data_IF_039820307358
#
_entry.id   IF_039820307358
#
_cell.length_a   1.000
_cell.length_b   1.000
_cell.length_c   1.000
_cell.angle_alpha   90.00
_cell.angle_beta   90.00
_cell.angle_gamma   90.00
#
_symmetry.space_group_name_H-M   'P 1'
#
loop_
_entity.id
_entity.type
_entity.pdbx_description
1 polymer ?
#
# COMPACT_ATOMS: atom_id res chain seq x y z
N UNK A 1 8.08 12.73 42.16
CA UNK A 1 8.26 13.44 41.15
C UNK A 1 9.13 12.63 40.15
N UNK A 2 9.98 11.58 40.46
CA UNK A 2 10.38 10.24 40.04
C UNK A 2 9.65 9.43 39.17
N UNK A 3 9.21 8.82 40.41
CA UNK A 3 7.80 7.83 40.06
C UNK A 3 7.11 7.62 39.41
N UNK A 4 6.63 9.06 38.79
CA UNK A 4 5.32 9.01 37.27
C UNK A 4 6.51 8.96 36.31
N UNK A 5 7.87 9.30 35.66
CA UNK A 5 8.34 9.66 34.72
C UNK A 5 8.45 8.27 34.28
N UNK A 6 8.91 7.58 35.02
CA UNK A 6 9.02 6.33 34.71
C UNK A 6 7.92 5.19 34.18
N UNK A 7 7.04 5.22 35.29
CA UNK A 7 5.73 4.83 34.81
C UNK A 7 5.19 5.24 33.20
N UNK A 8 5.61 6.22 32.43
CA UNK A 8 5.26 6.99 31.67
C UNK A 8 5.73 6.60 30.43
N UNK A 9 7.05 6.34 30.54
CA UNK A 9 8.23 5.76 29.81
C UNK A 9 8.03 4.15 29.54
N UNK A 10 7.70 3.80 30.21
CA UNK A 10 7.07 2.37 30.52
C UNK A 10 5.49 1.72 29.67
N UNK A 11 4.72 3.17 29.60
CA UNK A 11 3.68 2.54 28.34
C UNK A 11 3.97 3.06 27.21
N UNK A 12 5.23 4.07 27.27
CA UNK A 12 5.37 4.01 25.46
C UNK A 12 6.31 3.20 25.03
N UNK A 13 6.67 1.75 25.68
CA UNK A 13 7.25 0.88 25.00
C UNK A 13 6.36 -0.47 24.88
N UNK A 14 5.35 -0.24 25.49
CA UNK A 14 4.24 -1.62 24.55
C UNK A 14 3.97 -1.25 23.41
N UNK A 15 4.96 -1.78 22.86
CA UNK A 15 4.46 -2.63 21.24
C UNK A 15 3.57 -3.96 21.46
N UNK A 16 2.62 -3.69 20.98
CA UNK A 16 1.94 -5.00 21.61
C UNK A 16 2.66 -5.74 20.21
N UNK A 17 2.95 -7.15 21.15
CA UNK A 17 3.41 -8.10 20.20
C UNK A 17 2.54 -8.68 19.23
N UNK A 18 3.34 -9.14 18.03
CA UNK A 18 2.37 -9.46 17.48
C UNK A 18 1.65 -10.74 17.33
N UNK A 19 0.44 -10.67 16.88
CA UNK A 19 -0.17 -12.10 17.39
C UNK A 19 0.16 -13.19 16.91
N UNK A 20 0.24 -14.19 17.56
CA UNK A 20 0.70 -15.82 16.99
C UNK A 20 0.16 -16.11 16.01
N UNK A 21 -1.35 -15.86 16.00
CA UNK A 21 -2.44 -16.79 15.30
C UNK A 21 -3.29 -15.38 14.79
N UNK A 22 -3.93 -15.35 13.58
CA UNK A 22 -5.29 -14.61 13.42
C UNK A 22 -6.44 -15.83 12.79
N UNK A 23 -7.79 -15.76 12.97
CA UNK A 23 -8.89 -16.21 12.23
C UNK A 23 -9.26 -15.26 11.72
N UNK A 24 -9.69 -15.57 10.44
CA UNK A 24 -10.71 -14.63 9.16
C UNK A 24 -11.22 -15.43 8.39
N UNK A 25 -12.79 -15.31 9.04
CA UNK A 25 -13.87 -16.28 8.17
C UNK A 25 -13.44 -17.78 8.58
N UNK A 26 -13.07 -18.20 7.42
CA UNK A 26 -12.82 -20.07 7.57
C UNK A 26 -11.16 -19.98 7.28
N UNK A 27 -10.24 -18.79 7.29
CA UNK A 27 -8.67 -18.81 7.30
C UNK A 27 -8.44 -19.14 8.57
N UNK A 28 -7.21 -19.74 8.66
CA UNK A 28 -5.91 -18.93 9.90
C UNK A 28 -5.06 -18.24 8.77
N UNK A 29 -4.64 -17.54 9.34
CA UNK A 29 -3.33 -16.65 9.49
C UNK A 29 -2.25 -17.13 10.13
N UNK A 30 -0.98 -16.91 10.11
CA UNK A 30 0.07 -16.63 10.96
C UNK A 30 1.05 -15.44 10.97
N UNK A 31 2.04 -15.41 11.42
CA UNK A 31 3.03 -13.95 11.25
C UNK A 31 3.79 -13.86 10.33
N UNK A 32 3.50 -12.83 9.56
CA UNK A 32 4.80 -12.71 8.27
C UNK A 32 5.55 -11.87 9.02
N UNK A 33 5.25 -10.50 8.33
CA UNK A 33 6.09 -9.39 8.84
C UNK A 33 5.59 -8.38 9.79
N UNK A 34 6.56 -8.24 10.46
CA UNK A 34 6.17 -7.43 12.00
C UNK A 34 6.03 -5.85 11.07
N UNK A 35 5.49 -4.97 12.20
CA UNK A 35 4.36 -3.93 11.90
C UNK A 35 5.62 -2.67 11.33
N UNK A 36 6.59 -2.72 13.21
CA UNK A 36 8.02 -2.28 13.16
C UNK A 36 8.79 -2.50 11.77
N UNK A 37 8.62 -3.60 10.79
CA UNK A 37 9.43 -3.50 9.33
C UNK A 37 9.04 -3.05 8.87
N UNK A 38 7.08 -3.19 8.30
CA UNK A 38 6.63 -2.56 7.71
C UNK A 38 6.87 -0.79 7.43
N UNK A 39 7.28 -0.52 8.79
CA UNK A 39 7.54 1.23 9.27
C UNK A 39 9.30 2.00 9.23
N UNK A 40 9.56 0.89 9.21
CA UNK A 40 11.28 0.97 8.49
C UNK A 40 11.46 0.67 6.91
N UNK A 41 10.30 -0.09 6.17
CA UNK A 41 10.67 -0.01 4.68
C UNK A 41 9.92 1.06 4.28
N UNK A 42 8.67 1.86 5.02
CA UNK A 42 8.04 3.43 4.26
C UNK A 42 8.73 4.09 4.97
N UNK A 43 9.61 4.34 6.04
CA UNK A 43 10.59 5.34 5.99
C UNK A 43 12.16 5.93 5.11
N UNK A 44 12.10 4.10 4.64
CA UNK A 44 13.28 3.92 3.65
C UNK A 44 12.65 4.85 2.18
N UNK A 45 11.39 4.08 1.54
CA UNK A 45 10.57 4.70 0.70
C UNK A 45 10.99 5.98 0.80
N UNK A 46 10.10 6.64 1.74
CA UNK A 46 9.74 8.18 1.84
C UNK A 46 11.20 8.92 1.76
N UNK A 47 12.39 8.54 2.44
CA UNK A 47 13.86 8.99 2.30
C UNK A 47 13.99 9.24 1.01
N UNK A 48 13.98 8.37 0.17
CA UNK A 48 14.11 8.66 -1.36
C UNK A 48 13.40 9.29 -2.10
N UNK A 49 11.83 9.21 -1.57
CA UNK A 49 10.72 10.04 -2.17
C UNK A 49 10.99 12.14 -1.79
N UNK A 50 11.58 11.80 -0.50
CA UNK A 50 12.02 13.35 0.04
C UNK A 50 13.48 13.90 -1.16
N UNK A 51 14.47 13.01 -1.05
CA UNK A 51 16.02 13.23 -2.05
C UNK A 51 15.33 13.50 -3.41
N UNK A 52 14.29 13.20 -4.21
CA UNK A 52 13.71 12.85 -5.67
C UNK A 52 13.37 14.19 -5.50
N UNK A 53 12.49 14.78 -4.79
CA UNK A 53 11.34 16.03 -4.76
C UNK A 53 12.64 17.14 -4.16
N UNK A 54 13.16 17.19 -3.63
CA UNK A 54 14.20 18.50 -3.05
C UNK A 54 14.50 19.23 -3.70
N UNK A 55 14.20 20.37 -3.71
CA UNK A 55 14.45 22.01 -4.54
C UNK A 55 13.47 21.60 -5.82
N UNK A 56 12.64 20.56 -6.30
CA UNK A 56 12.10 21.47 -7.05
C UNK A 56 10.59 21.81 -7.46
N UNK A 57 10.24 21.97 -6.31
CA UNK A 57 8.60 23.24 -6.29
C UNK A 57 8.07 22.63 -7.29
N UNK A 58 7.82 20.90 -7.14
CA UNK A 58 6.92 20.00 -7.79
C UNK A 58 5.71 19.60 -6.48
N UNK A 59 4.32 19.85 -6.58
CA UNK A 59 3.27 19.74 -6.08
C UNK A 59 2.57 18.38 -6.52
N UNK A 60 3.13 17.28 -6.59
CA UNK A 60 2.52 15.59 -6.91
C UNK A 60 0.76 15.33 -6.55
N UNK A 61 0.03 14.59 -7.60
CA UNK A 61 -1.10 14.46 -6.95
C UNK A 61 -0.37 12.47 -6.33
N UNK A 62 -0.58 12.55 -4.90
CA UNK A 62 -0.64 10.76 -4.53
C UNK A 62 -2.14 10.65 -4.58
N UNK A 63 -1.96 9.38 -5.59
CA UNK A 63 -3.06 8.70 -5.50
C UNK A 63 -3.38 7.47 -5.24
N UNK A 64 -4.28 7.51 -4.01
CA UNK A 64 -4.61 6.44 -3.18
C UNK A 64 -5.43 5.41 -3.60
N UNK A 65 -5.06 4.10 -4.12
CA UNK A 65 -5.60 3.00 -4.56
C UNK A 65 -6.62 2.41 -3.53
N UNK A 66 -7.77 2.47 -3.23
CA UNK A 66 -8.47 2.51 -2.30
C UNK A 66 -9.10 0.48 -2.22
N UNK A 67 -9.05 -0.12 -1.95
CA UNK A 67 -9.15 0.33 0.07
C UNK A 67 -7.83 0.13 0.48
N UNK A 68 -6.79 -1.13 -0.22
CA UNK A 68 -6.13 -1.85 0.77
C UNK A 68 -4.80 -0.90 0.71
N UNK A 69 -4.55 0.41 0.39
CA UNK A 69 -3.74 0.96 0.08
C UNK A 69 -3.78 2.31 1.36
N UNK A 70 -4.69 2.27 1.77
CA UNK A 70 -5.05 3.27 2.76
C UNK A 70 -4.29 3.24 4.10
N UNK A 71 -4.01 2.49 4.64
CA UNK A 71 -2.64 2.40 5.15
C UNK A 71 -1.50 3.07 5.01
N UNK A 72 -0.88 2.49 4.00
CA UNK A 72 -0.20 2.57 3.66
C UNK A 72 0.40 4.01 3.10
N UNK A 73 -0.40 4.38 2.19
CA UNK A 73 -0.45 6.47 1.69
C UNK A 73 -0.94 7.10 3.15
N UNK A 74 -1.38 7.23 4.36
CA UNK A 74 -1.63 7.76 5.22
C UNK A 74 -0.13 7.67 6.35
N UNK A 75 0.43 6.42 6.40
CA UNK A 75 1.94 6.27 6.91
C UNK A 75 3.12 7.30 6.02
N UNK A 76 2.53 6.92 4.99
CA UNK A 76 4.08 7.59 3.39
C UNK A 76 3.57 9.14 3.91
N UNK A 77 2.51 9.41 3.90
CA UNK A 77 2.48 11.07 3.83
C UNK A 77 2.47 11.50 4.84
N UNK A 78 3.03 10.97 6.28
CA UNK A 78 3.20 11.66 7.49
C UNK A 78 5.31 11.73 7.81
N UNK A 79 5.62 11.43 6.55
CA UNK A 79 6.95 11.14 6.08
C UNK A 79 7.51 11.95 5.23
N UNK A 80 6.82 12.16 4.00
CA UNK A 80 7.02 13.12 3.39
C UNK A 80 7.44 14.64 3.66
N UNK A 81 8.44 15.53 3.17
CA UNK A 81 8.94 16.70 3.24
C UNK A 81 8.56 17.99 2.30
N UNK A 82 8.13 17.20 1.65
CA UNK A 82 7.13 17.98 0.31
C UNK A 82 5.55 18.13 0.14
N UNK A 83 5.30 19.16 -0.71
CA UNK A 83 3.70 19.10 -0.09
C UNK A 83 3.30 18.07 -1.60
N UNK A 84 1.94 17.56 -1.39
CA UNK A 84 1.43 16.93 -2.03
C UNK A 84 -0.19 17.10 -1.76
N UNK A 85 -0.95 16.49 -3.42
CA UNK A 85 -2.30 16.76 -3.59
C UNK A 85 -2.81 15.26 -3.45
N UNK A 86 -3.58 15.12 -2.74
CA UNK A 86 -4.17 13.90 -1.99
C UNK A 86 -5.59 13.71 -3.09
N UNK A 87 -5.36 12.38 -3.42
CA UNK A 87 -6.35 12.21 -4.37
C UNK A 87 -6.87 10.45 -4.00
N UNK A 88 -7.91 9.95 -4.11
CA UNK A 88 -8.06 8.62 -4.41
C UNK A 88 -8.72 7.84 -5.22
N UNK A 89 -8.69 6.75 -5.24
CA UNK A 89 -9.47 6.30 -6.83
C UNK A 89 -9.87 4.78 -6.10
N UNK A 90 -11.12 3.98 -6.40
CA UNK A 90 -11.50 2.85 -6.45
C UNK A 90 -11.64 2.17 -7.95
N UNK A 91 -10.93 0.86 -8.05
CA UNK A 91 -10.75 -0.21 -9.20
C UNK A 91 -11.79 -1.19 -8.04
N UNK A 92 -12.50 -1.93 -9.09
CA UNK A 92 -12.71 -3.59 -9.06
C UNK A 92 -12.17 -4.28 -10.18
N UNK A 93 -11.98 -5.68 -9.66
CA UNK A 93 -11.48 -6.74 -10.51
C UNK A 93 -13.09 -7.29 -10.77
N UNK A 94 -13.75 -6.70 -12.24
CA UNK A 94 -14.95 -7.90 -12.23
C UNK A 94 -15.00 -9.43 -12.19
N UNK A 95 -15.05 -10.13 -11.27
CA UNK A 95 -15.25 -11.78 -10.60
C UNK A 95 -16.88 -11.95 -11.59
N UNK A 96 -17.48 -11.80 -12.94
CA UNK A 96 -18.03 -12.25 -13.18
C UNK A 96 -17.77 -13.52 -14.12
N UNK A 97 -18.56 -14.68 -14.51
CA UNK A 97 -18.32 -15.74 -15.13
C UNK A 97 -18.24 -15.75 -16.68
N UNK A 98 -17.35 -14.50 -17.29
CA UNK A 98 -16.66 -14.04 -18.14
C UNK A 98 -15.67 -13.14 -17.74
N UNK A 99 -14.16 -13.50 -17.49
CA UNK A 99 -13.41 -12.45 -17.00
C UNK A 99 -12.84 -11.97 -18.18
N UNK A 100 -13.09 -10.72 -18.99
CA UNK A 100 -12.36 -10.31 -20.25
C UNK A 100 -10.64 -9.68 -19.40
N UNK A 101 -10.63 -9.72 -17.87
CA UNK A 101 -9.44 -9.15 -17.60
C UNK A 101 -9.62 -7.15 -17.15
N UNK A 102 -10.53 -7.05 -17.98
CA UNK A 102 -11.39 -5.59 -17.38
C UNK A 102 -11.51 -4.91 -16.20
N UNK A 103 -10.62 -3.87 -15.81
CA UNK A 103 -10.46 -3.32 -15.07
C UNK A 103 -11.85 -1.84 -14.86
N UNK A 104 -12.64 -2.50 -13.54
CA UNK A 104 -13.83 -1.57 -13.59
C UNK A 104 -13.58 -0.67 -12.82
N UNK A 105 -14.10 0.62 -12.80
CA UNK A 105 -13.72 2.27 -12.29
C UNK A 105 -14.87 2.15 -11.19
N UNK A 106 -14.96 1.91 -9.93
CA UNK A 106 -16.41 2.02 -9.39
C UNK A 106 -16.45 3.31 -8.44
N UNK A 107 -15.00 4.43 -8.10
CA UNK A 107 -15.06 5.60 -8.02
C UNK A 107 -13.93 6.43 -8.95
N UNK A 108 -14.16 7.47 -9.30
CA UNK A 108 -13.34 7.96 -10.53
C UNK A 108 -12.50 9.10 -9.66
N UNK A 109 -11.29 9.50 -10.51
CA UNK A 109 -10.54 10.66 -10.20
C UNK A 109 -11.62 11.84 -9.44
N UNK A 110 -11.44 12.59 -8.26
CA UNK A 110 -12.19 13.41 -8.04
C UNK A 110 -12.08 14.96 -8.15
N UNK A 111 -10.42 14.80 -9.04
CA UNK A 111 -9.58 16.24 -9.61
C UNK A 111 -9.34 16.20 -10.52
N UNK A 112 -9.02 17.17 -11.18
CA UNK A 112 -8.04 17.59 -12.75
C UNK A 112 -6.71 17.28 -12.03
N UNK A 113 -6.15 16.32 -13.37
CA UNK A 113 -4.47 16.16 -12.84
C UNK A 113 -4.04 16.29 -14.37
N UNK A 114 -5.04 17.23 -15.28
CA UNK A 114 -4.26 17.93 -16.17
C UNK A 114 -2.73 18.60 -15.76
N UNK A 115 -1.49 17.95 -16.23
CA UNK A 115 -0.46 18.72 -16.33
C UNK A 115 0.21 18.32 -15.66
N UNK A 116 -0.06 17.54 -14.19
CA UNK A 116 0.22 17.07 -13.16
C UNK A 116 0.89 15.95 -12.92
N UNK A 117 2.06 15.51 -12.77
CA UNK A 117 2.86 14.43 -11.40
C UNK A 117 2.15 13.94 -10.72
N UNK A 118 1.88 12.73 -11.33
CA UNK A 118 0.92 11.91 -10.24
C UNK A 118 1.73 10.53 -9.88
N UNK A 119 1.48 10.50 -8.27
CA UNK A 119 2.02 9.02 -8.50
C UNK A 119 1.08 8.22 -7.63
N UNK A 120 1.11 6.79 -7.80
CA UNK A 120 0.06 5.60 -7.94
C UNK A 120 0.24 4.93 -6.57
N UNK A 121 -0.75 5.27 -5.75
CA UNK A 121 0.06 4.64 -4.43
C UNK A 121 -0.64 3.33 -3.98
N UNK A 122 0.07 1.81 -3.84
CA UNK A 122 -0.35 1.02 -4.01
C UNK A 122 -0.33 0.13 -2.86
N UNK A 123 -1.43 -0.94 -2.43
CA UNK A 123 -0.59 -1.98 -1.16
C UNK A 123 0.07 -2.89 -1.62
N UNK A 124 -0.35 -3.79 -2.54
CA UNK A 124 0.52 -4.91 -3.57
C UNK A 124 0.45 -4.92 -4.92
N UNK A 125 2.07 -4.61 -5.49
CA UNK A 125 1.66 -5.20 -6.95
C UNK A 125 1.77 -6.62 -7.17
N UNK A 126 1.42 -7.37 -7.88
CA UNK A 126 0.95 -8.78 -8.00
C UNK A 126 1.60 -8.82 -9.72
N UNK A 127 0.58 -9.36 -10.54
CA UNK A 127 0.40 -8.78 -11.99
C UNK A 127 0.82 -7.75 -12.56
N UNK A 128 0.61 -6.88 -11.99
CA UNK A 128 0.54 -5.64 -12.25
C UNK A 128 -0.40 -4.91 -13.21
N UNK A 129 -1.41 -5.74 -13.29
CA UNK A 129 -2.49 -5.34 -14.68
C UNK A 129 -3.52 -3.74 -14.23
N UNK A 130 -3.89 -3.95 -12.80
CA UNK A 130 -4.23 -2.70 -12.36
C UNK A 130 -2.97 -1.47 -12.29
N UNK A 131 -1.74 -1.59 -11.94
CA UNK A 131 -0.84 -0.58 -12.53
C UNK A 131 -0.90 -0.62 -13.98
N UNK A 132 -1.25 -0.99 -15.05
CA UNK A 132 -1.10 -0.84 -16.46
C UNK A 132 -2.27 -0.06 -17.08
N UNK A 133 -3.94 -0.77 -15.87
CA UNK A 133 -4.85 -0.11 -16.50
C UNK A 133 -4.78 1.90 -16.02
N UNK A 134 -4.49 1.62 -14.62
CA UNK A 134 -4.38 3.38 -14.18
C UNK A 134 -3.52 4.23 -14.84
N UNK A 135 -2.02 3.89 -15.12
CA UNK A 135 -1.26 4.23 -16.08
C UNK A 135 -2.01 4.75 -16.70
N UNK A 136 -2.22 3.85 -17.94
CA UNK A 136 -2.86 4.21 -19.54
C UNK A 136 -4.59 5.68 -19.05
N UNK A 137 -5.19 4.43 -17.72
CA UNK A 137 -6.14 6.10 -17.81
C UNK A 137 -5.32 7.40 -17.20
N UNK A 138 -4.24 7.61 -16.62
CA UNK A 138 -4.03 8.83 -16.28
C UNK A 138 -3.29 9.71 -17.37
N UNK A 139 -2.39 8.47 -18.47
CA UNK A 139 -2.01 9.76 -19.58
C UNK A 139 -3.59 10.18 -20.59
N UNK A 140 -4.11 9.44 -20.65
CA UNK A 140 -5.43 9.81 -21.40
C UNK A 140 -6.05 11.11 -20.72
N UNK A 141 -5.87 11.03 -18.96
CA UNK A 141 -6.64 12.48 -18.55
C UNK A 141 -5.17 13.17 -18.46
N UNK A 142 -4.33 13.43 -19.42
CA UNK A 142 -3.45 14.14 -19.29
C UNK A 142 -2.41 14.62 -18.22
N UNK A 143 -2.25 13.65 -17.54
CA UNK A 143 -0.96 13.55 -16.35
C UNK A 143 0.29 13.97 -17.26
N UNK A 144 1.18 15.09 -16.72
CA UNK A 144 2.47 15.31 -17.46
C UNK A 144 3.27 13.72 -16.71
N UNK A 145 3.08 13.27 -15.93
CA UNK A 145 4.26 12.07 -15.49
C UNK A 145 3.57 11.14 -14.51
N UNK A 146 3.70 10.07 -14.89
CA UNK A 146 2.89 9.07 -13.52
C UNK A 146 4.39 7.73 -13.48
N UNK A 147 4.02 8.05 -11.70
CA UNK A 147 5.22 7.09 -10.61
C UNK A 147 4.39 6.15 -10.27
N UNK A 148 4.93 5.19 -9.44
CA UNK A 148 4.62 4.41 -8.91
C UNK A 148 5.30 4.16 -7.64
N UNK A 149 4.16 4.16 -6.62
CA UNK A 149 5.11 3.66 -5.44
C UNK A 149 3.98 2.85 -4.72
N UNK A 150 4.55 1.45 -4.25
CA UNK A 150 3.92 0.07 -3.57
C UNK A 150 4.94 -0.40 -2.41
N UNK A 151 4.00 -0.67 -1.58
CA UNK A 151 4.23 -1.10 0.11
C UNK A 151 4.77 -2.58 -0.18
N UNK A 152 4.27 -3.75 -1.55
CA UNK A 152 4.66 -5.06 -1.55
C UNK A 152 4.79 -5.12 -2.96
N UNK A 153 5.61 -6.11 -3.27
CA UNK A 153 6.02 -6.32 -4.53
C UNK A 153 5.91 -8.01 -4.70
N UNK A 154 5.47 -8.29 -5.57
CA UNK A 154 5.75 -10.18 -5.67
C UNK A 154 6.59 -10.56 -7.31
N UNK A 155 7.34 -10.02 -6.92
CA UNK A 155 8.63 -9.82 -8.53
C UNK A 155 8.83 -11.00 -9.25
N UNK A 156 8.02 -12.43 -8.63
CA UNK A 156 7.81 -13.84 -9.54
C UNK A 156 6.63 -13.54 -10.53
N UNK A 157 5.58 -12.69 -9.80
CA UNK A 157 4.41 -12.48 -10.85
C UNK A 157 4.23 -11.19 -12.02
N UNK A 158 4.98 -10.25 -11.52
CA UNK A 158 5.03 -9.07 -11.96
C UNK A 158 6.08 -9.25 -13.32
N UNK A 159 5.04 -9.01 -14.57
CA UNK A 159 5.72 -9.37 -15.62
C UNK A 159 5.68 -7.99 -16.82
N UNK A 160 5.14 -7.26 -16.47
CA UNK A 160 4.90 -5.64 -16.72
C UNK A 160 6.43 -4.86 -17.04
N UNK A 161 6.20 -4.39 -18.40
CA UNK A 161 7.38 -2.81 -18.33
C UNK A 161 7.55 -1.97 -18.17
N UNK A 162 6.08 -1.92 -17.16
CA UNK A 162 6.36 -0.46 -16.51
C UNK A 162 7.23 -0.49 -15.26
N UNK A 163 7.97 1.05 -15.75
CA UNK A 163 8.37 0.53 -14.08
C UNK A 163 8.04 1.09 -12.72
N UNK A 164 8.74 0.41 -11.69
CA UNK A 164 7.96 0.81 -10.21
C UNK A 164 8.29 1.61 -9.65
N UNK A 165 8.67 3.19 -9.27
CA UNK A 165 9.67 3.55 -9.20
C UNK A 165 10.26 2.96 -7.26
N UNK A 166 9.26 3.23 -6.65
CA UNK A 166 9.37 3.23 -5.74
C UNK A 166 8.78 1.45 -4.90
N UNK A 167 9.48 0.67 -4.34
CA UNK A 167 9.32 -0.69 -4.08
C UNK A 167 9.76 -0.35 -2.45
N UNK A 168 8.83 -0.96 -1.28
CA UNK A 168 8.98 -0.83 -0.11
C UNK A 168 9.59 -2.61 0.17
N UNK A 169 8.93 -3.03 -0.14
CA UNK A 169 9.36 -4.33 0.05
C UNK A 169 8.56 -5.64 -0.91
N UNK A 170 9.85 -6.46 -1.30
CA UNK A 170 9.77 -7.84 -1.81
C UNK A 170 9.05 -8.54 -1.30
N UNK A 171 8.00 -9.77 -1.52
CA UNK A 171 7.53 -10.29 -0.74
C UNK A 171 7.33 -11.64 -2.00
N UNK A 172 7.08 -12.90 -1.52
CA UNK A 172 6.95 -14.60 -1.98
C UNK A 172 5.59 -14.69 -2.86
N UNK A 173 5.19 -15.51 -3.49
CA UNK A 173 3.61 -15.25 -4.16
C UNK A 173 2.67 -16.27 -3.08
N UNK A 174 2.54 -15.87 -2.04
CA UNK A 174 1.52 -16.01 -0.95
C UNK A 174 0.41 -14.79 -0.44
N UNK A 175 -0.90 -15.73 -0.22
CA UNK A 175 -1.93 -15.54 0.20
C UNK A 175 -1.43 -14.49 1.46
N UNK A 176 -2.01 -13.09 1.24
CA UNK A 176 -1.29 -12.23 2.60
C UNK A 176 -2.70 -11.49 3.17
N UNK A 177 -2.82 -11.07 4.30
CA UNK A 177 -3.28 -10.43 5.02
C UNK A 177 -2.73 -9.36 6.14
N UNK A 178 -3.36 -8.25 6.57
CA UNK A 178 -3.04 -7.02 7.43
C UNK A 178 -2.62 -5.70 6.68
N UNK A 179 -2.57 -4.91 7.52
CA UNK A 179 -1.99 -3.50 7.12
C UNK A 179 -2.73 -2.84 5.71
N UNK A 180 -3.77 -2.91 5.69
CA UNK A 180 -4.45 -2.43 4.75
C UNK A 180 -5.25 -3.75 3.60
N UNK A 181 -4.87 -4.91 3.51
CA UNK A 181 -4.95 -6.06 3.33
C UNK A 181 -5.70 -6.91 3.38
N UNK A 182 -6.69 -7.42 2.76
CA UNK A 182 -7.83 -8.46 3.83
C UNK A 182 -8.04 -9.22 2.93
N UNK A 183 -8.83 -10.41 3.76
CA UNK A 183 -9.43 -11.60 2.99
C UNK A 183 -11.05 -11.30 3.32
N UNK A 184 -12.10 -10.76 2.54
CA UNK A 184 -13.49 -10.97 2.51
C UNK A 184 -13.64 -9.77 3.62
N UNK A 185 -13.51 -8.54 3.22
CA UNK A 185 -13.23 -7.19 3.32
C UNK A 185 -12.66 -7.41 5.27
N UNK A 186 -12.15 -8.45 5.60
CA UNK A 186 -11.66 -8.58 7.50
C UNK A 186 -10.26 -8.57 7.20
N UNK A 187 -9.23 -8.07 8.04
CA UNK A 187 -8.30 -7.94 7.97
C UNK A 187 -7.12 -6.70 8.04
N UNK A 188 -7.79 -5.38 7.54
CA UNK A 188 -7.07 -4.35 6.82
C UNK A 188 -6.60 -3.46 7.93
N UNK A 189 -7.43 -4.22 9.29
CA UNK A 189 -6.59 -2.92 10.57
C UNK A 189 -5.47 -3.55 11.19
N UNK A 190 -4.95 -4.86 10.85
CA UNK A 190 -4.20 -5.32 11.84
C UNK A 190 -2.31 -4.43 11.40
N UNK A 191 -2.02 -3.91 12.34
CA UNK A 191 -0.74 -3.38 12.38
C UNK A 191 0.62 -4.07 11.19
N UNK A 192 0.50 -5.93 11.44
CA UNK A 192 1.52 -6.48 11.14
C UNK A 192 1.07 -7.03 9.52
N UNK A 193 1.84 -8.04 8.71
CA UNK A 193 0.86 -8.81 7.75
C UNK A 193 1.45 -10.08 8.37
N UNK A 194 0.00 -10.88 7.89
CA UNK A 194 -0.12 -12.12 8.00
C UNK A 194 -0.53 -12.88 6.97
N UNK A 195 0.29 -14.10 6.87
CA UNK A 195 0.33 -15.30 5.50
C UNK A 195 -0.44 -16.37 6.05
N UNK A 196 -1.04 -16.53 4.91
CA UNK A 196 -2.32 -17.84 5.19
C UNK A 196 -1.48 -19.71 5.80
N UNK A 197 -2.27 -19.44 6.77
CA UNK A 197 -1.28 -21.02 7.19
C UNK A 197 -2.37 -22.12 6.77
N UNK A 198 -1.34 -22.86 5.86
CA UNK A 198 -1.68 -23.59 5.01
C UNK A 198 -1.45 -25.28 5.90
N UNK A 199 -1.00 -24.93 7.13
CA UNK A 199 -0.75 -26.53 7.50
C UNK A 199 -1.68 -26.55 9.09
N UNK A 200 -2.21 -25.76 9.35
CA UNK A 200 -3.24 -25.96 9.88
C UNK A 200 -4.68 -26.36 9.57
N UNK A 201 -5.03 -27.20 9.69
CA UNK A 201 -6.42 -27.80 9.30
C UNK A 201 -7.45 -27.58 10.23
N UNK A 202 -8.67 -26.72 9.98
CA UNK A 202 -9.54 -26.44 10.93
C UNK A 202 -10.72 -27.70 11.21
#
# INVERSE_FOLDING_TARGET
>A
MIFCVFLIIFVLLKQDPMKDRIKLHDKVFKPLIPGDQIEKSIDAVAARMNADYEGTGTVPVLLCVLNGSILFTAELMKRLDFDVDLMSIKLSSYRGTSSTGAVHMDMGLTGDITGKEVIIVEDIVDTGRTIEALVKILYARKASKVKVCTLLLKPAMYKKTIGLDYVAMEIPNDFIVGFGLDYDGLGRNYKDIYILDTETKL
#
